data_IF_452557477471
#
_entry.id   IF_452557477471
#
_cell.length_a   1.000
_cell.length_b   1.000
_cell.length_c   1.000
_cell.angle_alpha   90.00
_cell.angle_beta   90.00
_cell.angle_gamma   90.00
#
_symmetry.space_group_name_H-M   'P 1'
#
loop_
_entity.id
_entity.type
_entity.pdbx_description
1 polymer ?
#
# COMPACT_ATOMS: atom_id res chain seq x y z
N UNK A 1 3.50 8.64 0.04
CA UNK A 1 4.53 8.53 -0.35
C UNK A 1 4.76 7.24 -0.66
N UNK A 2 5.31 6.80 -2.01
CA UNK A 2 5.65 5.74 -2.64
C UNK A 2 6.91 5.83 -1.83
N UNK A 3 7.78 4.68 -1.43
CA UNK A 3 9.18 4.52 -0.60
C UNK A 3 10.12 4.76 -1.87
N UNK A 4 10.97 6.05 -1.41
CA UNK A 4 12.12 6.23 -2.13
C UNK A 4 12.72 5.63 -3.32
N UNK A 5 12.28 5.43 -4.41
CA UNK A 5 13.07 5.32 -5.50
C UNK A 5 12.50 5.95 -6.72
N UNK A 6 12.52 7.64 -6.40
CA UNK A 6 11.80 8.60 -7.36
C UNK A 6 13.31 8.16 -8.29
N UNK A 7 12.98 7.84 -9.91
CA UNK A 7 14.06 7.53 -11.09
C UNK A 7 14.63 9.54 -11.26
N UNK A 8 15.50 9.39 -11.35
CA UNK A 8 15.33 10.89 -11.57
C UNK A 8 15.62 11.00 -13.31
N UNK A 9 14.15 11.83 -14.03
CA UNK A 9 13.66 11.85 -14.09
C UNK A 9 14.89 13.06 -15.69
N UNK A 10 14.01 13.01 -16.69
CA UNK A 10 15.09 13.81 -17.91
C UNK A 10 15.05 15.42 -17.21
N UNK A 11 13.98 16.09 -16.49
CA UNK A 11 14.04 17.47 -15.98
C UNK A 11 14.47 17.38 -14.31
N UNK A 12 15.53 16.60 -13.82
CA UNK A 12 16.52 17.01 -12.50
C UNK A 12 15.82 16.47 -11.99
N UNK A 13 16.21 16.39 -10.32
CA UNK A 13 15.35 16.04 -8.86
C UNK A 13 13.81 16.90 -8.93
N UNK A 14 13.06 15.91 -8.02
CA UNK A 14 11.93 16.38 -7.47
C UNK A 14 12.46 17.66 -6.64
N UNK A 15 11.35 19.44 -6.62
CA UNK A 15 11.83 19.71 -5.89
C UNK A 15 10.65 20.42 -5.76
N UNK A 16 9.23 19.37 -5.87
CA UNK A 16 8.01 19.69 -5.33
C UNK A 16 7.64 19.10 -3.51
N UNK A 17 7.20 20.19 -3.08
CA UNK A 17 6.75 19.90 -1.38
C UNK A 17 5.72 18.48 -1.13
N UNK A 18 4.81 17.89 -2.56
CA UNK A 18 4.02 17.27 -2.55
C UNK A 18 4.51 16.57 -3.72
N UNK A 19 4.49 15.18 -3.17
CA UNK A 19 4.44 14.21 -4.35
C UNK A 19 3.55 13.01 -4.29
N UNK A 20 2.99 12.30 -5.04
CA UNK A 20 1.53 11.67 -5.17
C UNK A 20 2.06 9.97 -4.81
N UNK A 21 1.23 9.09 -5.28
CA UNK A 21 1.33 7.64 -4.63
C UNK A 21 1.56 6.99 -6.05
N UNK A 22 2.10 7.66 -7.21
CA UNK A 22 2.40 6.96 -8.77
C UNK A 22 3.90 7.30 -7.96
N UNK A 23 4.75 6.37 -9.18
CA UNK A 23 6.10 6.55 -9.21
C UNK A 23 6.62 7.12 -10.16
N UNK A 24 7.50 8.42 -9.89
CA UNK A 24 8.20 9.07 -10.58
C UNK A 24 8.92 8.47 -11.58
N UNK A 25 8.32 9.11 -12.77
CA UNK A 25 8.94 8.67 -14.40
C UNK A 25 9.11 7.00 -14.31
N UNK A 26 7.78 6.82 -14.21
CA UNK A 26 7.73 4.77 -14.34
C UNK A 26 6.96 4.93 -15.63
N UNK A 27 6.58 5.31 -16.97
CA UNK A 27 5.90 5.06 -17.58
C UNK A 27 7.20 5.41 -18.45
N UNK A 28 7.56 6.81 -18.49
CA UNK A 28 8.65 7.37 -19.59
C UNK A 28 9.15 8.17 -18.66
N UNK A 29 10.65 8.51 -18.91
CA UNK A 29 11.71 9.31 -18.54
C UNK A 29 11.65 10.88 -18.84
N UNK A 30 10.43 11.08 -19.13
CA UNK A 30 10.16 12.76 -19.41
C UNK A 30 8.89 13.21 -18.83
N UNK A 31 7.93 12.18 -18.66
CA UNK A 31 6.70 13.05 -17.48
C UNK A 31 7.05 12.17 -16.61
N UNK A 32 7.02 12.94 -15.32
CA UNK A 32 6.62 12.25 -13.78
C UNK A 32 5.15 12.11 -13.74
N UNK A 33 4.46 11.16 -12.76
CA UNK A 33 3.46 10.70 -12.77
C UNK A 33 1.96 10.42 -13.88
N UNK A 34 3.03 9.83 -14.55
CA UNK A 34 1.95 9.81 -16.03
C UNK A 34 0.84 9.53 -16.02
N UNK A 35 0.23 8.35 -15.25
CA UNK A 35 -1.11 7.76 -15.44
C UNK A 35 -1.91 8.72 -14.67
N UNK A 36 -1.91 9.45 -13.53
CA UNK A 36 -2.53 10.25 -12.18
C UNK A 36 -2.76 11.45 -13.39
N UNK A 37 -1.45 12.08 -13.90
CA UNK A 37 -1.80 13.19 -14.65
C UNK A 37 -2.47 13.20 -16.23
N UNK A 38 -2.33 11.69 -16.77
CA UNK A 38 -3.30 11.81 -17.83
C UNK A 38 -4.65 11.57 -17.66
N UNK A 39 -4.98 10.96 -16.40
CA UNK A 39 -6.14 10.31 -15.91
C UNK A 39 -7.09 12.19 -15.40
N UNK A 40 -6.20 12.50 -14.73
CA UNK A 40 -6.68 14.28 -14.09
C UNK A 40 -6.99 14.91 -15.67
N UNK A 41 -6.02 15.10 -16.95
CA UNK A 41 -6.10 15.68 -17.91
C UNK A 41 -7.73 15.22 -18.81
N UNK A 42 -7.65 13.86 -18.73
CA UNK A 42 -9.05 13.39 -19.59
C UNK A 42 -10.27 13.85 -18.61
N UNK A 43 -10.53 13.49 -17.65
CA UNK A 43 -11.14 14.06 -16.57
C UNK A 43 -11.43 15.86 -17.51
N UNK A 44 -10.62 16.37 -16.88
CA UNK A 44 -10.95 17.85 -17.14
C UNK A 44 -11.06 18.49 -18.35
N UNK A 45 -10.45 17.56 -19.46
CA UNK A 45 -10.86 17.96 -20.41
C UNK A 45 -12.42 17.77 -21.44
N UNK A 46 -13.16 16.52 -20.76
CA UNK A 46 -14.15 15.69 -21.12
C UNK A 46 -15.73 16.37 -19.94
N UNK A 47 -15.59 16.28 -18.45
CA UNK A 47 -16.31 16.44 -17.21
C UNK A 47 -17.06 15.19 -17.53
N UNK A 48 -16.70 13.80 -18.16
CA UNK A 48 -17.74 12.76 -18.33
C UNK A 48 -16.98 12.12 -16.76
N UNK A 49 -18.35 11.69 -16.54
CA UNK A 49 -18.65 10.43 -15.03
C UNK A 49 -17.85 9.75 -15.06
N UNK A 50 -17.80 9.00 -16.31
CA UNK A 50 -17.03 7.70 -16.65
C UNK A 50 -15.43 8.13 -16.49
N UNK A 51 -15.03 9.29 -16.87
CA UNK A 51 -13.53 9.84 -16.42
C UNK A 51 -13.37 10.08 -15.24
N UNK A 52 -13.94 10.45 -14.33
CA UNK A 52 -14.10 10.71 -13.00
C UNK A 52 -14.49 9.61 -12.22
N UNK A 53 -14.77 8.79 -12.73
CA UNK A 53 -14.83 7.17 -11.84
C UNK A 53 -13.48 6.23 -12.41
N UNK A 54 -13.11 6.44 -13.38
CA UNK A 54 -11.65 5.91 -14.39
C UNK A 54 -10.77 6.38 -13.36
N UNK A 55 -11.07 7.78 -13.44
CA UNK A 55 -9.64 8.45 -12.71
C UNK A 55 -9.67 8.04 -11.01
N UNK A 56 -10.48 8.46 -10.15
CA UNK A 56 -10.88 7.93 -9.19
C UNK A 56 -10.31 6.16 -9.10
N UNK A 57 -10.99 5.16 -9.36
CA UNK A 57 -10.16 3.88 -9.75
C UNK A 57 -8.64 3.60 -9.48
N UNK A 58 -8.05 4.84 -10.62
CA UNK A 58 -6.93 4.40 -10.58
C UNK A 58 -6.30 5.43 -9.05
N UNK A 59 -6.52 6.41 -8.56
CA UNK A 59 -6.05 6.76 -7.51
C UNK A 59 -6.26 5.97 -6.35
N UNK A 60 -7.65 5.33 -5.93
CA UNK A 60 -8.10 4.19 -5.24
C UNK A 60 -7.15 3.24 -5.28
N UNK A 61 -6.10 2.95 -6.62
CA UNK A 61 -5.46 1.99 -6.71
C UNK A 61 -4.27 1.87 -6.46
N UNK A 62 -3.75 3.23 -6.48
CA UNK A 62 -2.29 3.80 -5.82
C UNK A 62 -1.88 3.77 -4.60
N UNK A 63 -3.20 4.60 -3.80
CA UNK A 63 -3.37 4.02 -2.57
C UNK A 63 -3.22 3.04 -1.79
N UNK A 64 -4.06 2.07 -2.42
CA UNK A 64 -4.21 0.66 -1.43
C UNK A 64 -2.82 0.39 -1.88
N UNK A 65 -1.76 0.15 -2.84
CA UNK A 65 -0.47 -0.31 -3.34
C UNK A 65 0.26 0.39 -2.09
N UNK A 66 0.71 1.95 -2.11
CA UNK A 66 0.74 2.76 -0.88
C UNK A 66 0.78 1.90 0.26
N UNK A 67 -0.51 1.84 0.76
CA UNK A 67 -0.41 1.40 2.07
C UNK A 67 -0.26 0.21 2.22
N UNK A 68 -0.24 -1.17 0.97
CA UNK A 68 0.15 -2.27 0.85
C UNK A 68 1.82 -1.96 1.55
N UNK A 69 2.53 -1.44 0.45
CA UNK A 69 3.93 -1.47 0.48
C UNK A 69 4.41 -0.87 2.23
N UNK A 70 3.72 0.21 2.69
CA UNK A 70 4.10 0.87 3.79
C UNK A 70 3.64 -0.14 4.89
N UNK A 71 2.77 -0.99 4.85
CA UNK A 71 2.18 -1.92 5.92
C UNK A 71 3.13 -3.23 5.72
N UNK A 72 3.92 -3.30 4.88
CA UNK A 72 4.21 -4.75 4.14
C UNK A 72 6.30 -4.08 4.85
N UNK A 73 6.74 -3.60 4.70
CA UNK A 73 7.84 -2.62 5.49
C UNK A 73 7.82 -2.59 6.59
N UNK A 74 6.93 -1.93 7.13
CA UNK A 74 6.55 -1.90 8.61
C UNK A 74 6.63 -3.37 9.34
N UNK A 75 5.88 -4.27 9.00
CA UNK A 75 6.03 -5.61 9.13
C UNK A 75 8.04 -5.80 9.29
N UNK A 76 8.37 -5.64 8.09
CA UNK A 76 9.90 -6.11 8.68
C UNK A 76 10.40 -5.73 9.77
N UNK A 77 10.50 -4.78 10.43
CA UNK A 77 11.13 -3.70 11.34
C UNK A 77 10.23 -4.10 12.75
N UNK A 78 9.06 -5.10 12.76
CA UNK A 78 8.49 -5.36 14.05
C UNK A 78 9.04 -6.27 14.10
N UNK A 79 9.94 -6.65 15.65
CA UNK A 79 10.48 -8.01 16.55
C UNK A 79 9.96 -9.21 15.71
N UNK A 80 10.06 -10.16 15.47
CA UNK A 80 9.60 -11.66 15.56
C UNK A 80 8.02 -11.71 16.34
N UNK A 81 8.97 -11.84 17.50
CA UNK A 81 7.60 -12.23 18.86
C UNK A 81 6.63 -11.28 18.76
N UNK A 82 6.81 -9.88 18.22
CA UNK A 82 5.21 -9.17 18.59
C UNK A 82 4.15 -10.42 17.34
N UNK A 83 4.83 -10.25 15.98
CA UNK A 83 4.47 -10.90 15.24
C UNK A 83 3.41 -12.17 15.38
N UNK A 84 4.19 -12.77 16.45
CA UNK A 84 3.74 -13.86 17.09
C UNK A 84 3.01 -14.00 17.63
N UNK A 85 2.75 -13.04 18.78
CA UNK A 85 1.88 -12.74 20.22
C UNK A 85 1.06 -11.97 19.32
N UNK A 86 0.50 -11.52 18.31
CA UNK A 86 -0.50 -10.96 17.84
C UNK A 86 -1.50 -11.86 17.31
N UNK A 87 -1.06 -13.28 16.97
CA UNK A 87 -1.59 -14.18 16.57
C UNK A 87 -2.87 -14.41 17.20
N UNK A 88 -3.55 -13.70 17.64
CA UNK A 88 -4.84 -14.44 18.67
C UNK A 88 -5.55 -15.52 18.17
N UNK A 89 -6.04 -15.96 17.05
CA UNK A 89 -6.11 -17.47 16.91
C UNK A 89 -5.08 -18.27 16.51
N UNK A 90 -4.06 -18.36 16.85
CA UNK A 90 -2.75 -19.58 17.01
C UNK A 90 -2.92 -20.13 18.12
N UNK A 91 -3.13 -19.04 19.34
CA UNK A 91 -3.31 -18.51 20.46
C UNK A 91 -4.81 -19.51 20.91
N UNK A 92 -5.54 -18.87 20.44
CA UNK A 92 -7.32 -20.19 20.92
C UNK A 92 -6.79 -21.39 20.42
N UNK A 93 -6.00 -21.88 19.49
CA UNK A 93 -5.93 -23.46 19.07
C UNK A 93 -4.84 -24.16 20.40
N UNK A 94 -3.91 -23.08 20.89
CA UNK A 94 -3.21 -23.61 21.83
C UNK A 94 -3.72 -23.87 23.33
N UNK A 95 -4.73 -22.96 23.43
CA UNK A 95 -5.43 -22.74 24.67
C UNK A 95 -6.36 -23.72 24.95
N UNK A 96 -6.97 -23.89 23.83
CA UNK A 96 -8.20 -24.83 23.98
C UNK A 96 -7.72 -26.29 23.72
N UNK A 97 -6.45 -26.54 22.92
CA UNK A 97 -6.00 -27.99 23.42
C UNK A 97 -5.28 -27.99 24.72
N UNK A 98 -4.89 -27.28 25.17
CA UNK A 98 -4.19 -27.59 26.86
C UNK A 98 -5.36 -27.68 27.67
N UNK A 99 -6.55 -26.90 27.12
CA UNK A 99 -7.84 -26.66 27.92
C UNK A 99 -8.43 -28.34 28.25
N UNK A 100 -8.31 -28.91 26.72
CA UNK A 100 -9.09 -30.37 26.78
C UNK A 100 -8.25 -31.10 27.49
N UNK A 101 -6.57 -30.69 27.45
CA UNK A 101 -5.91 -31.78 28.03
C UNK A 101 -6.05 -32.02 29.62
N UNK A 102 -5.87 -30.81 29.88
CA UNK A 102 -5.51 -30.80 31.12
C UNK A 102 -7.39 -31.09 32.07
N UNK A 103 -8.62 -30.97 30.92
CA UNK A 103 -9.97 -31.55 31.41
C UNK A 103 -9.54 -33.20 31.46
N UNK A 104 -9.02 -33.52 30.53
CA UNK A 104 -9.48 -35.37 30.75
C UNK A 104 -8.13 -35.91 32.03
N UNK A 105 -6.80 -35.00 32.24
CA UNK A 105 -6.01 -35.31 33.39
C UNK A 105 -6.63 -34.93 34.77
N UNK A 106 -7.69 -33.93 34.80
CA UNK A 106 -8.40 -33.67 36.14
C UNK A 106 -9.76 -34.25 36.56
N UNK A 107 -10.19 -35.08 35.58
CA UNK A 107 -11.44 -35.58 35.33
C UNK A 107 -11.40 -37.10 36.09
#
# INVERSE_FOLDING_TARGET
MAPAADREGYWGPTTSTLDWCEENYFVTQYIAEFLVGMGSWCFHMTLQYEMQVMYGMLVFTLVLRSIYIVTWDFRKEVPPILGVTTQFHAWWHILTGLGSYLHILFR
#
